data_IF_708956740761
#
_entry.id   IF_708956740761
#
_cell.length_a   1.000
_cell.length_b   1.000
_cell.length_c   1.000
_cell.angle_alpha   90.00
_cell.angle_beta   90.00
_cell.angle_gamma   90.00
#
_symmetry.space_group_name_H-M   'P 1'
#
loop_
_entity.id
_entity.type
_entity.pdbx_description
1 polymer ?
#
# COMPACT_ATOMS: atom_id res chain seq x y z
N UNK A 1 24.28 -1.08 -12.77
CA UNK A 1 23.13 -0.72 -11.41
C UNK A 1 22.18 -0.19 -11.90
N UNK A 2 21.26 -0.34 -11.80
CA UNK A 2 20.06 0.52 -12.30
C UNK A 2 19.55 0.81 -10.75
N UNK A 3 19.97 1.65 -10.37
CA UNK A 3 19.31 2.92 -8.98
C UNK A 3 17.95 2.90 -9.08
N UNK A 4 17.11 2.49 -8.44
CA UNK A 4 15.93 3.03 -8.78
C UNK A 4 15.75 4.11 -8.01
N UNK A 5 14.75 5.19 -9.46
CA UNK A 5 15.35 6.88 -8.79
C UNK A 5 13.69 6.98 -7.85
N UNK A 6 13.91 8.14 -7.24
CA UNK A 6 13.24 8.25 -6.25
C UNK A 6 12.06 8.38 -6.52
N UNK A 7 10.93 7.82 -5.85
CA UNK A 7 9.18 8.22 -6.53
C UNK A 7 8.71 8.80 -5.38
N UNK A 8 7.34 9.47 -5.67
CA UNK A 8 6.01 9.95 -4.09
C UNK A 8 4.93 8.89 -4.51
N UNK A 9 5.07 8.06 -3.51
CA UNK A 9 3.69 7.36 -3.46
C UNK A 9 2.78 8.55 -2.12
N UNK A 10 1.48 8.35 -3.19
CA UNK A 10 0.15 9.13 -2.32
C UNK A 10 -0.53 7.96 -2.05
N UNK A 11 -1.37 7.69 -0.60
CA UNK A 11 -2.54 7.10 -0.17
C UNK A 11 -3.47 7.90 0.13
N UNK A 12 -4.75 7.87 0.03
CA UNK A 12 -5.57 8.33 0.82
C UNK A 12 -7.04 7.34 1.35
N UNK A 13 -7.46 7.98 1.99
CA UNK A 13 -8.80 7.42 2.80
C UNK A 13 -9.81 8.29 3.19
N UNK A 14 -11.24 7.99 3.63
CA UNK A 14 -12.14 8.55 3.94
C UNK A 14 -12.38 7.22 5.16
N UNK A 15 -13.07 7.83 6.02
CA UNK A 15 -13.53 7.01 7.62
C UNK A 15 -14.87 7.36 7.88
N UNK A 16 -16.20 6.54 7.34
CA UNK A 16 -17.44 7.17 8.17
C UNK A 16 -17.41 6.88 9.56
N UNK A 17 -17.47 7.50 10.60
CA UNK A 17 -17.74 7.00 11.91
C UNK A 17 -19.27 7.85 12.06
N UNK A 18 -20.51 7.10 12.30
CA UNK A 18 -21.86 7.29 12.68
C UNK A 18 -21.18 7.67 14.15
N UNK A 19 -22.22 8.35 14.63
CA UNK A 19 -22.22 9.56 16.46
C UNK A 19 -23.02 8.06 16.74
N UNK A 20 -22.45 7.43 18.21
CA UNK A 20 -23.13 6.40 18.82
C UNK A 20 -23.59 5.03 18.51
N UNK A 21 -22.53 4.81 17.21
CA UNK A 21 -22.24 3.53 17.11
C UNK A 21 -20.98 2.66 16.80
N UNK A 22 -21.07 1.38 17.57
CA UNK A 22 -19.99 0.70 16.99
C UNK A 22 -18.90 0.55 16.01
N UNK A 23 -19.16 0.95 14.99
CA UNK A 23 -18.80 0.04 13.49
C UNK A 23 -18.28 1.63 12.60
N UNK A 24 -17.27 1.70 12.10
CA UNK A 24 -16.37 2.43 11.54
C UNK A 24 -16.35 1.58 10.16
N UNK A 25 -16.74 2.66 8.81
CA UNK A 25 -16.66 2.18 7.71
C UNK A 25 -15.25 3.20 6.97
N UNK A 26 -14.60 1.99 6.34
CA UNK A 26 -13.41 3.01 5.22
C UNK A 26 -13.11 2.78 4.47
N UNK A 27 -13.12 3.71 3.30
CA UNK A 27 -12.77 3.40 1.66
C UNK A 27 -11.14 3.97 1.58
N UNK A 28 -10.50 3.23 0.96
CA UNK A 28 -9.37 3.88 0.41
C UNK A 28 -8.52 3.65 -0.91
N UNK A 29 -7.19 4.07 -1.06
CA UNK A 29 -6.94 3.72 -2.40
C UNK A 29 -5.28 4.23 -1.97
N UNK A 30 -4.55 2.91 -2.43
CA UNK A 30 -3.55 3.11 -2.16
C UNK A 30 -2.84 3.04 -3.23
N UNK A 31 -1.32 3.86 -3.32
CA UNK A 31 -0.87 4.30 -4.55
C UNK A 31 -1.26 4.91 -5.73
N UNK A 32 -2.37 6.06 -5.24
CA UNK A 32 -3.29 6.52 -6.06
C UNK A 32 -2.89 7.13 -7.55
N UNK A 33 -1.65 7.76 -7.38
CA UNK A 33 -0.50 7.63 -8.87
C UNK A 33 -0.25 6.57 -9.75
N UNK A 34 -0.29 5.46 -8.80
CA UNK A 34 -0.55 4.27 -10.52
C UNK A 34 1.29 4.05 -9.90
N UNK A 35 2.66 4.88 -9.67
CA UNK A 35 3.80 4.27 -9.72
C UNK A 35 4.05 3.44 -9.12
N UNK A 36 5.00 2.82 -10.57
CA UNK A 36 5.59 1.57 -10.35
C UNK A 36 7.11 1.52 -9.44
N UNK A 37 7.50 0.63 -8.65
CA UNK A 37 8.71 0.84 -7.40
C UNK A 37 8.90 -0.54 -7.24
N UNK A 38 10.06 -0.73 -7.01
CA UNK A 38 10.58 -1.87 -6.67
C UNK A 38 10.33 -1.44 -4.56
N UNK A 39 10.07 -2.84 -3.92
CA UNK A 39 10.02 -2.83 -2.49
C UNK A 39 10.99 -3.24 -2.13
N UNK A 40 12.14 -4.14 -2.48
CA UNK A 40 13.21 -4.52 -2.46
C UNK A 40 13.89 -5.68 -3.72
N UNK A 41 15.91 -5.50 -3.46
CA UNK A 41 15.83 -5.58 -4.53
C UNK A 41 17.05 -6.47 -3.58
N UNK A 42 17.33 -7.75 -4.40
CA UNK A 42 18.16 -8.64 -3.93
C UNK A 42 19.89 -8.67 -5.11
N UNK A 43 20.66 -8.89 -4.73
CA UNK A 43 22.06 -9.47 -5.49
C UNK A 43 22.32 -10.68 -5.01
N UNK A 44 22.24 -12.03 -6.06
CA UNK A 44 22.84 -13.25 -5.66
C UNK A 44 24.36 -12.80 -6.49
N UNK A 45 24.93 -13.10 -5.15
CA UNK A 45 26.41 -13.31 -5.73
C UNK A 45 27.29 -14.41 -5.80
N UNK A 46 26.40 -15.76 -6.07
CA UNK A 46 26.93 -16.91 -6.60
C UNK A 46 26.60 -17.04 -8.17
N UNK A 47 25.11 -16.13 -8.67
CA UNK A 47 24.69 -16.39 -10.06
C UNK A 47 24.56 -15.24 -11.02
N UNK A 48 25.33 -14.03 -10.80
CA UNK A 48 25.44 -12.88 -11.08
C UNK A 48 24.21 -12.02 -11.64
N UNK A 49 23.09 -12.35 -10.59
CA UNK A 49 21.50 -11.79 -11.34
C UNK A 49 21.00 -11.06 -10.49
N UNK A 50 19.87 -10.19 -10.45
CA UNK A 50 19.76 -9.02 -9.89
C UNK A 50 18.21 -9.65 -9.80
N UNK A 51 17.58 -9.98 -8.72
CA UNK A 51 16.20 -9.79 -8.82
C UNK A 51 15.08 -8.45 -8.29
N UNK A 52 13.91 -8.60 -7.84
CA UNK A 52 13.46 -7.13 -7.85
C UNK A 52 11.97 -7.61 -7.96
N UNK A 53 11.01 -7.29 -6.38
CA UNK A 53 10.20 -7.26 -5.90
C UNK A 53 9.16 -6.51 -6.37
N UNK A 54 8.68 -5.77 -7.69
CA UNK A 54 8.01 -4.66 -7.70
C UNK A 54 6.73 -5.02 -7.08
N UNK A 55 6.33 -3.33 -6.37
CA UNK A 55 5.14 -2.87 -5.85
C UNK A 55 3.78 -3.55 -6.35
N UNK A 56 2.71 -3.64 -5.51
CA UNK A 56 1.37 -3.99 -5.69
C UNK A 56 1.18 -2.60 -6.92
N UNK A 57 0.22 -2.39 -7.74
CA UNK A 57 -0.41 -1.45 -8.14
C UNK A 57 -1.29 -0.70 -8.03
N UNK A 58 -1.84 0.32 -8.51
CA UNK A 58 -3.08 0.84 -7.29
C UNK A 58 -4.15 -0.14 -7.18
N UNK A 59 -4.39 0.17 -5.18
CA UNK A 59 -5.08 -0.78 -5.14
C UNK A 59 -6.48 0.41 -4.44
N UNK A 60 -8.00 -0.42 -4.16
CA UNK A 60 -8.89 0.31 -3.54
C UNK A 60 -8.84 -0.69 -2.95
N UNK A 61 -9.81 -0.37 -1.83
CA UNK A 61 -9.92 -1.06 -0.86
C UNK A 61 -11.43 -0.55 0.22
N UNK A 62 -11.85 -1.48 0.69
CA UNK A 62 -13.26 -1.55 1.71
C UNK A 62 -12.50 -2.14 3.13
N UNK A 63 -13.02 -1.18 4.19
CA UNK A 63 -12.49 -2.12 5.26
C UNK A 63 -14.32 -1.50 6.63
N UNK A 64 -14.53 -2.18 7.17
CA UNK A 64 -15.43 -2.94 8.33
C UNK A 64 -14.53 -2.97 9.46
N UNK A 65 -14.66 -2.18 10.14
CA UNK A 65 -14.52 -2.50 12.31
C UNK A 65 -15.36 -2.59 12.66
N UNK A 66 -15.70 -3.14 13.74
CA UNK A 66 -16.38 -3.12 14.61
C UNK A 66 -15.80 -3.12 15.98
N UNK A 67 -16.10 -2.09 16.89
CA UNK A 67 -15.29 -2.21 18.21
C UNK A 67 -16.48 -2.92 19.79
N UNK A 68 -15.92 -3.68 20.63
CA UNK A 68 -16.83 -4.34 21.19
C UNK A 68 -16.38 -3.64 22.35
N UNK A 69 -17.74 -3.41 23.46
CA UNK A 69 -17.69 -2.81 24.81
C UNK A 69 -17.63 -1.25 24.70
N UNK A 70 -18.33 -0.54 23.83
CA UNK A 70 -18.85 0.69 23.77
C UNK A 70 -20.34 0.46 24.29
#
# INVERSE_FOLDING_TARGET
MTFQDGYHRVNANVTFTPNDSAFDITFGVRNATNVDYATAAAIASDASSISSNVARPREFYGRISYRFGQ
#
